data_IF_780687285637
#
_entry.id   IF_780687285637
#
_cell.length_a   1.000
_cell.length_b   1.000
_cell.length_c   1.000
_cell.angle_alpha   90.00
_cell.angle_beta   90.00
_cell.angle_gamma   90.00
#
_symmetry.space_group_name_H-M   'P 1'
#
loop_
_entity.id
_entity.type
_entity.pdbx_description
1 polymer ?
#
# COMPACT_ATOMS: atom_id res chain seq x y z
N UNK A 1 2.92 -3.53 -8.41
CA UNK A 1 2.64 -4.74 -6.87
C UNK A 1 0.77 -4.00 -7.10
N UNK A 2 -0.13 -4.95 -6.92
CA UNK A 2 -1.51 -4.61 -6.65
C UNK A 2 -1.62 -4.64 -5.00
N UNK A 3 -2.99 -3.92 -4.96
CA UNK A 3 -3.41 -3.44 -3.77
C UNK A 3 -5.26 -4.33 -3.73
N UNK A 4 -5.44 -4.92 -2.64
CA UNK A 4 -6.70 -5.36 -2.45
C UNK A 4 -7.88 -4.95 -1.06
N UNK A 5 -8.76 -4.66 -1.30
CA UNK A 5 -9.59 -4.48 -0.15
C UNK A 5 -9.23 -5.75 1.02
N UNK A 6 -8.58 -5.32 2.22
CA UNK A 6 -8.64 -6.30 3.34
C UNK A 6 -9.55 -6.98 3.86
N UNK A 7 -11.14 -6.87 3.90
CA UNK A 7 -12.44 -6.93 4.06
C UNK A 7 -12.87 -8.59 3.33
N UNK A 8 -12.22 -8.29 1.84
CA UNK A 8 -12.21 -9.51 0.97
C UNK A 8 -11.59 -11.06 1.88
N UNK A 9 -10.67 -10.64 2.64
CA UNK A 9 -9.88 -11.26 3.70
C UNK A 9 -9.91 -11.45 4.83
N UNK A 10 -11.05 -11.32 5.19
CA UNK A 10 -11.20 -11.47 6.43
C UNK A 10 -10.39 -10.04 7.68
N UNK A 11 -10.23 -9.45 6.92
CA UNK A 11 -9.12 -7.96 7.81
C UNK A 11 -10.04 -6.31 7.34
N UNK A 12 -11.57 -6.34 7.77
CA UNK A 12 -11.64 -4.68 7.83
C UNK A 12 -10.32 -4.01 8.02
N UNK A 13 -10.65 -2.53 7.37
CA UNK A 13 -9.68 -1.53 7.73
C UNK A 13 -8.42 -2.12 6.88
N UNK A 14 -8.09 -3.38 6.61
CA UNK A 14 -6.36 -3.17 6.20
C UNK A 14 -6.38 -3.05 4.93
N UNK A 15 -5.53 -3.47 4.09
CA UNK A 15 -5.28 -3.66 2.64
C UNK A 15 -4.29 -4.71 2.17
N UNK A 16 -4.94 -6.20 1.35
CA UNK A 16 -3.89 -6.70 1.04
C UNK A 16 -2.88 -6.46 0.21
N UNK A 17 -1.73 -6.19 0.00
CA UNK A 17 -0.63 -6.32 -0.56
C UNK A 17 0.32 -7.14 -1.40
N UNK A 18 -0.05 -7.03 -2.85
CA UNK A 18 0.23 -8.41 -4.26
C UNK A 18 2.05 -8.05 -4.50
N UNK A 19 3.00 -8.46 -3.59
CA UNK A 19 4.34 -8.22 -4.11
C UNK A 19 5.27 -9.21 -5.41
N UNK A 20 4.03 -10.21 -6.13
CA UNK A 20 4.47 -10.33 -6.81
C UNK A 20 5.36 -10.17 -8.24
N UNK A 21 6.32 -9.66 -8.20
CA UNK A 21 7.04 -8.18 -8.92
C UNK A 21 8.32 -8.07 -8.57
N UNK A 22 8.84 -7.61 -9.57
CA UNK A 22 10.28 -7.21 -9.19
C UNK A 22 10.73 -6.55 -8.10
N UNK A 23 12.14 -6.46 -7.80
CA UNK A 23 12.62 -5.65 -6.44
C UNK A 23 12.30 -4.19 -6.76
N UNK A 24 12.75 -3.83 -7.84
CA UNK A 24 12.82 -2.49 -7.98
C UNK A 24 10.99 -1.46 -8.21
N UNK A 25 9.87 -2.46 -9.07
CA UNK A 25 9.02 -2.19 -8.54
C UNK A 25 8.05 -2.05 -7.08
N UNK A 26 8.61 -2.75 -6.44
CA UNK A 26 8.32 -2.98 -5.17
C UNK A 26 8.72 -1.97 -4.39
N UNK A 27 9.53 -1.84 -4.40
CA UNK A 27 10.67 -0.26 -4.36
C UNK A 27 10.07 1.13 -4.10
N UNK A 28 9.71 1.47 -5.70
CA UNK A 28 9.30 2.42 -6.11
C UNK A 28 7.58 2.78 -5.12
N UNK A 29 6.64 1.22 -5.10
CA UNK A 29 5.14 1.48 -4.82
C UNK A 29 5.51 1.67 -3.35
N UNK A 30 6.60 1.24 -2.57
CA UNK A 30 6.65 1.59 -1.02
C UNK A 30 7.28 2.77 -0.93
N UNK A 31 7.96 3.63 -1.67
CA UNK A 31 8.24 5.00 -1.98
C UNK A 31 6.80 5.73 -1.86
N UNK A 32 5.80 5.72 -3.15
CA UNK A 32 4.58 6.04 -3.07
C UNK A 32 3.41 6.32 -2.22
N UNK A 33 3.77 4.58 -1.44
CA UNK A 33 3.41 4.92 0.10
C UNK A 33 3.70 5.53 1.07
N UNK A 34 4.44 5.94 1.13
CA UNK A 34 5.23 6.40 2.44
C UNK A 34 4.83 7.58 1.97
N UNK A 35 4.86 8.60 0.89
CA UNK A 35 4.47 10.02 0.49
C UNK A 35 2.64 10.26 0.56
N UNK A 36 2.23 9.29 0.14
CA UNK A 36 0.91 9.50 0.49
C UNK A 36 0.22 9.48 2.10
N UNK A 37 0.93 8.65 2.38
CA UNK A 37 0.80 8.48 3.99
C UNK A 37 0.87 9.95 4.90
N UNK A 38 2.74 10.49 4.53
CA UNK A 38 3.18 11.22 5.10
C UNK A 38 2.10 12.81 4.76
N UNK A 39 2.23 13.05 3.20
CA UNK A 39 0.58 13.88 2.62
C UNK A 39 -0.53 13.91 3.66
N UNK A 40 -1.20 12.49 3.85
CA UNK A 40 -2.34 12.68 4.94
C UNK A 40 -2.21 13.34 6.05
N UNK A 41 -0.99 12.80 6.70
CA UNK A 41 -0.79 13.35 8.26
C UNK A 41 -0.95 14.61 8.32
N UNK A 42 -0.28 15.42 7.34
CA UNK A 42 -0.09 16.95 7.47
C UNK A 42 -1.30 17.53 7.25
N UNK A 43 -2.23 16.94 6.84
CA UNK A 43 -3.49 17.80 6.13
C UNK A 43 -4.16 17.28 7.13
N UNK A 44 -3.74 16.92 8.77
CA UNK A 44 -4.89 16.68 10.03
C UNK A 44 -4.44 17.87 10.83
#
# INVERSE_FOLDING_TARGET
VGLSDGADFGGPGFVRLNFACPRAILVEACDRIEGAVSAHHNHS
#
